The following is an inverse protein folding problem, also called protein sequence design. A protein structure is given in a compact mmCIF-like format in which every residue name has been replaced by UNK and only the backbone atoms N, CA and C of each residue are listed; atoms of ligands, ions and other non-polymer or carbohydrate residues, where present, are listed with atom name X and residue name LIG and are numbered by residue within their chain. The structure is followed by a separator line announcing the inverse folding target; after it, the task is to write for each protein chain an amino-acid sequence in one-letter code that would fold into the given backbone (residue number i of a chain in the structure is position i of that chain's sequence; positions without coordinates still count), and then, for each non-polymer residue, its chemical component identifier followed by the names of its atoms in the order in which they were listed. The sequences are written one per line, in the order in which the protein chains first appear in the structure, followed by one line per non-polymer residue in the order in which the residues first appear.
data_IF_262182076639
#
_entry.id   IF_262182076639
#
_cell.length_a   1.000
_cell.length_b   1.000
_cell.length_c   1.000
_cell.angle_alpha   90.00
_cell.angle_beta   90.00
_cell.angle_gamma   90.00
#
_symmetry.space_group_name_H-M   'P 1'
#
loop_
_entity.id
_entity.type
_entity.pdbx_description
1 polymer ?
#
# COMPACT_ATOMS: atom_id res chain seq x y z
N UNK A 1 0.98 1.02 10.22
CA UNK A 1 -0.46 1.41 9.24
C UNK A 1 -1.36 0.64 10.00
N UNK A 2 -2.43 1.13 9.95
CA UNK A 2 -3.76 0.67 10.98
C UNK A 2 -4.82 0.06 10.46
N UNK A 3 -4.80 -0.60 8.88
CA UNK A 3 -5.03 -1.35 8.07
C UNK A 3 -3.97 -2.59 7.59
N UNK A 4 -3.13 -2.60 8.13
CA UNK A 4 -1.71 -3.27 7.43
C UNK A 4 -1.80 -4.99 8.55
N UNK A 5 -2.38 -4.68 9.66
CA UNK A 5 -2.76 -5.72 10.37
C UNK A 5 -3.73 -6.88 10.11
N UNK A 6 -5.03 -5.85 9.62
CA UNK A 6 -6.07 -6.95 8.39
C UNK A 6 -5.71 -7.53 7.66
N UNK A 7 -4.22 -7.16 7.09
CA UNK A 7 -3.83 -8.13 5.63
C UNK A 7 -2.76 -9.51 6.39
N UNK A 8 -1.48 -8.80 7.26
CA UNK A 8 -0.96 -9.72 7.57
C UNK A 8 -0.69 -9.96 9.01
N UNK A 9 -0.95 -11.15 9.09
CA UNK A 9 -1.01 -11.79 10.72
C UNK A 9 0.63 -11.45 11.48
N UNK A 10 0.36 -11.09 12.86
CA UNK A 10 1.58 -10.88 13.89
C UNK A 10 1.89 -12.02 13.73
N UNK A 11 2.70 -12.51 13.82
CA UNK A 11 4.30 -13.36 13.77
C UNK A 11 4.18 -15.11 13.12
N UNK A 12 4.74 -16.29 13.02
CA UNK A 12 4.93 -16.93 12.07
C UNK A 12 3.28 -17.93 12.23
N UNK A 13 2.82 -18.54 11.16
CA UNK A 13 2.08 -19.33 11.46
C UNK A 13 2.15 -20.26 12.84
N UNK A 14 1.27 -20.38 13.59
CA UNK A 14 1.27 -21.46 14.31
C UNK A 14 2.50 -21.29 15.51
N UNK A 15 3.52 -19.80 15.39
CA UNK A 15 3.84 -19.39 16.19
C UNK A 15 3.23 -18.98 17.49
N UNK A 16 4.06 -18.85 18.85
CA UNK A 16 3.49 -18.36 19.68
C UNK A 16 2.93 -17.03 19.84
N UNK A 17 2.16 -16.22 19.92
CA UNK A 17 1.02 -14.80 19.86
C UNK A 17 2.46 -14.05 20.94
N UNK A 18 3.22 -13.37 19.57
CA UNK A 18 4.03 -12.50 20.42
C UNK A 18 3.28 -10.97 20.51
N UNK A 19 2.82 -10.74 21.22
CA UNK A 19 2.12 -9.31 21.61
C UNK A 19 3.02 -8.64 22.53
N UNK A 20 3.71 -7.12 21.75
CA UNK A 20 4.84 -6.65 22.50
C UNK A 20 3.94 -6.13 24.00
N UNK A 21 4.79 -5.97 25.32
CA UNK A 21 4.08 -6.05 25.87
C UNK A 21 3.83 -4.16 26.66
N UNK A 22 4.06 -3.55 25.23
CA UNK A 22 3.41 -1.89 25.32
C UNK A 22 2.30 -2.35 24.52
N UNK A 23 1.95 -2.63 23.81
CA UNK A 23 0.67 -2.71 22.90
C UNK A 23 -0.10 -2.53 23.94
N UNK A 24 -0.04 -3.78 25.41
CA UNK A 24 -1.36 -3.75 26.06
C UNK A 24 -1.19 -2.13 27.18
N UNK A 25 -0.30 -1.52 27.02
CA UNK A 25 -0.61 0.06 27.62
C UNK A 25 -1.57 0.63 27.36
N UNK A 26 -1.52 0.06 26.18
CA UNK A 26 -2.77 1.10 24.89
C UNK A 26 -4.47 1.66 26.27
N UNK A 27 -4.50 2.85 26.34
CA UNK A 27 -6.39 3.03 26.73
C UNK A 27 -7.15 2.04 25.34
N UNK A 28 -6.78 3.20 23.82
CA UNK A 28 -7.76 2.91 23.31
C UNK A 28 -6.52 2.44 21.86
N UNK A 29 -7.20 1.81 20.72
CA UNK A 29 -6.75 1.68 19.27
C UNK A 29 -7.32 1.86 18.61
N UNK A 30 -7.38 2.68 17.41
CA UNK A 30 -8.16 3.18 16.48
C UNK A 30 -7.61 2.19 15.17
N UNK A 31 -8.68 2.32 14.28
CA UNK A 31 -8.49 1.34 12.85
C UNK A 31 -9.59 2.25 12.37
N UNK A 32 -9.51 1.65 11.31
CA UNK A 32 -9.97 2.39 9.45
C UNK A 32 -11.66 1.60 9.56
N UNK A 33 -11.84 0.47 10.24
CA UNK A 33 -13.21 -0.30 9.81
C UNK A 33 -13.07 -0.95 10.91
N UNK A 34 -14.55 -1.39 11.28
CA UNK A 34 -14.93 -2.94 11.90
C UNK A 34 -14.58 -3.97 11.74
N UNK A 35 -14.24 -4.42 10.66
CA UNK A 35 -13.68 -5.62 10.25
C UNK A 35 -12.82 -6.20 10.76
N UNK A 36 -11.67 -4.95 10.70
CA UNK A 36 -10.32 -5.40 11.12
C UNK A 36 -9.81 -4.97 12.82
N UNK A 37 -10.90 -4.66 13.52
CA UNK A 37 -10.54 -4.12 14.91
C UNK A 37 -10.41 -5.48 15.64
N UNK A 38 -10.82 -6.99 15.53
CA UNK A 38 -10.62 -8.34 15.76
C UNK A 38 -9.31 -8.11 15.77
N UNK A 39 -8.71 -8.25 14.35
CA UNK A 39 -7.37 -8.70 14.19
C UNK A 39 -6.20 -7.61 15.12
N UNK A 40 -6.34 -6.28 15.33
CA UNK A 40 -5.76 -5.46 16.10
C UNK A 40 -5.99 -5.98 17.37
N UNK A 41 -7.10 -6.17 18.18
CA UNK A 41 -7.34 -6.61 19.55
C UNK A 41 -6.21 -8.37 19.58
N UNK A 42 -6.27 -8.55 18.95
CA UNK A 42 -5.68 -9.95 18.77
C UNK A 42 -4.05 -9.79 19.08
N UNK A 43 -3.58 -8.47 17.45
CA UNK A 43 -2.40 -8.51 17.68
C UNK A 43 -1.86 -7.78 19.07
N UNK A 44 -2.82 -6.99 19.40
CA UNK A 44 -2.19 -5.72 20.32
C UNK A 44 -2.58 -6.49 22.43
N UNK A 45 -3.37 -7.63 21.74
CA UNK A 45 -2.99 -8.34 23.12
C UNK A 45 -4.39 -7.33 24.27
N UNK A 46 -5.32 -6.47 23.28
CA UNK A 46 -6.42 -5.79 23.77
C UNK A 46 -7.67 -6.02 23.73
N UNK A 47 -8.59 -5.57 24.65
CA UNK A 47 -9.85 -6.36 24.33
C UNK A 47 -10.40 -5.56 23.12
N UNK A 48 -12.06 -5.94 22.69
CA UNK A 48 -11.99 -5.96 21.97
C UNK A 48 -12.78 -4.10 21.82
N UNK A 49 -13.49 -4.07 23.35
CA UNK A 49 -14.00 -2.09 23.24
C UNK A 49 -12.96 -1.34 23.65
N UNK A 50 -12.02 -1.58 23.30
CA UNK A 50 -10.78 -0.92 23.27
C UNK A 50 -10.18 -0.43 21.69
N UNK A 51 -10.75 -1.36 20.69
CA UNK A 51 -10.06 -0.70 19.16
C UNK A 51 -11.56 -0.33 18.70
N UNK A 52 -11.41 0.78 18.17
CA UNK A 52 -12.13 1.61 18.07
C UNK A 52 -12.19 2.16 16.76
N UNK A 53 -13.13 1.60 15.41
CA UNK A 53 -13.28 2.22 14.17
C UNK A 53 -13.53 3.46 14.07
N UNK A 54 -12.70 4.68 14.10
CA UNK A 54 -12.96 5.58 14.20
C UNK A 54 -12.60 6.68 12.35
N UNK A 55 -11.60 5.87 11.74
CA UNK A 55 -10.95 6.23 10.36
C UNK A 55 -9.49 6.21 10.81
N UNK A 56 -8.91 6.65 10.17
CA UNK A 56 -7.60 6.99 10.22
C UNK A 56 -6.70 8.10 9.81
N UNK A 57 -6.87 9.17 10.79
CA UNK A 57 -6.16 10.00 10.54
C UNK A 57 -5.82 10.46 9.29
N UNK A 58 -4.89 9.89 8.80
CA UNK A 58 -3.71 9.74 7.74
C UNK A 58 -4.17 9.43 5.74
N UNK A 59 -5.81 8.87 6.32
CA UNK A 59 -6.67 9.03 5.15
C UNK A 59 -7.63 10.14 4.66
N UNK A 60 -7.64 10.90 5.46
CA UNK A 60 -8.18 12.07 5.32
C UNK A 60 -7.80 13.19 4.28
N UNK A 61 -6.52 13.00 3.55
CA UNK A 61 -5.94 13.91 2.52
C UNK A 61 -6.48 13.14 1.06
N UNK A 62 -6.90 12.09 1.34
CA UNK A 62 -7.75 10.98 -0.07
C UNK A 62 -8.90 11.54 -0.57
N UNK A 63 -9.32 12.30 0.85
CA UNK A 63 -10.98 12.93 0.53
C UNK A 63 -10.75 14.46 0.43
N UNK A 64 -9.49 14.98 0.21
CA UNK A 64 -9.16 16.07 -0.10
C UNK A 64 -9.21 16.48 -1.31
N UNK A 65 -9.69 17.06 -2.69
CA UNK A 65 -9.50 17.63 -3.84
C UNK A 65 -8.72 18.78 -3.59
N UNK A 66 -8.39 19.33 -2.60
CA UNK A 66 -7.51 20.60 -2.83
C UNK A 66 -6.00 19.95 -2.84
N UNK A 67 -5.74 19.39 -1.80
CA UNK A 67 -4.49 18.49 -1.35
C UNK A 67 -3.82 17.60 -2.56
N UNK A 68 -5.04 17.07 -3.68
CA UNK A 68 -4.92 16.24 -4.29
C UNK A 68 -4.39 17.69 -5.74
N UNK A 69 -4.75 18.14 -5.92
CA UNK A 69 -4.79 19.13 -6.93
C UNK A 69 -3.22 19.87 -6.49
N UNK A 70 -3.14 20.42 -5.22
CA UNK A 70 -1.64 20.82 -4.96
C UNK A 70 -0.22 19.70 -5.13
N UNK A 71 -0.50 18.23 -4.77
CA UNK A 71 0.32 17.77 -5.15
C UNK A 71 0.74 17.06 -6.83
N UNK A 72 -0.62 16.91 -7.59
CA UNK A 72 -0.47 16.85 -9.09
C UNK A 72 0.16 17.61 -9.50
N UNK A 73 0.05 19.57 -8.79
CA UNK A 73 0.83 20.19 -9.24
C UNK A 73 2.14 20.27 -9.16
N UNK A 74 2.74 20.28 -8.44
CA UNK A 74 3.95 19.66 -7.26
C UNK A 74 4.90 18.93 -8.12
N UNK A 75 3.67 17.57 -7.94
CA UNK A 75 4.68 16.48 -9.15
C UNK A 75 4.81 16.98 -10.25
N UNK A 76 3.55 17.61 -11.43
CA UNK A 76 4.10 17.77 -12.50
C UNK A 76 5.02 19.27 -13.12
N UNK A 77 4.84 20.03 -12.37
CA UNK A 77 6.61 21.33 -12.19
C UNK A 77 7.66 21.00 -12.03
N UNK A 78 7.56 19.85 -11.13
CA UNK A 78 9.27 19.28 -11.27
C UNK A 78 9.09 17.94 -12.23
N UNK A 79 8.01 16.96 -12.70
CA UNK A 79 8.67 15.64 -13.85
C UNK A 79 7.50 16.74 -15.11
N UNK A 80 7.37 17.27 -15.31
CA UNK A 80 6.97 18.19 -17.06
C UNK A 80 6.98 17.01 -18.27
N UNK A 81 7.69 16.34 -18.55
CA UNK A 81 8.08 15.39 -19.16
C UNK A 81 6.76 14.19 -18.53
N UNK A 82 6.61 14.13 -17.88
CA UNK A 82 5.60 12.78 -17.80
C UNK A 82 3.59 13.33 -17.63
N UNK A 83 3.66 14.71 -17.56
CA UNK A 83 2.37 15.37 -17.81
C UNK A 83 1.11 14.63 -18.83
N UNK A 84 1.60 14.13 -19.93
CA UNK A 84 0.63 13.08 -20.95
C UNK A 84 1.32 11.91 -21.13
N UNK A 85 1.42 11.54 -20.03
CA UNK A 85 2.33 9.82 -19.63
C UNK A 85 0.51 9.72 -18.96
N UNK A 86 0.69 8.08 -19.04
CA UNK A 86 0.16 6.89 -18.50
C UNK A 86 0.82 6.51 -17.29
N UNK A 87 1.02 6.74 -16.02
CA UNK A 87 1.53 6.40 -15.06
C UNK A 87 1.72 5.51 -14.54
N UNK A 88 2.40 4.69 -14.35
CA UNK A 88 2.28 3.14 -13.72
C UNK A 88 3.28 3.28 -12.39
N UNK A 89 2.64 3.20 -11.15
CA UNK A 89 3.76 3.16 -9.79
C UNK A 89 4.19 1.51 -9.49
N UNK A 90 5.56 1.40 -9.42
CA UNK A 90 5.74 0.08 -8.81
C UNK A 90 6.23 -0.07 -7.41
N UNK A 91 5.47 -0.39 -6.84
CA UNK A 91 6.10 -0.09 -5.39
C UNK A 91 6.05 -1.33 -4.59
N UNK A 92 6.89 -2.36 -5.03
CA UNK A 92 6.96 -3.84 -4.28
C UNK A 92 7.41 -3.62 -2.47
N UNK A 93 6.79 -4.82 -2.08
CA UNK A 93 7.72 -5.32 -0.80
C UNK A 93 8.66 -5.57 -0.64
N UNK A 94 10.16 -4.85 -0.03
CA UNK A 94 11.09 -6.27 0.58
C UNK A 94 11.22 -7.49 0.88
N UNK A 95 11.83 -8.17 0.54
CA UNK A 95 12.26 -9.31 1.29
C UNK A 95 13.44 -9.43 2.30
N UNK A 96 13.16 -10.19 3.16
CA UNK A 96 14.33 -10.25 4.47
C UNK A 96 13.59 -9.58 5.68
N UNK A 97 13.93 -10.06 6.45
CA UNK A 97 13.65 -10.08 8.01
C UNK A 97 14.65 -8.87 8.41
N UNK A 98 13.41 -7.63 8.37
CA UNK A 98 13.93 -6.04 9.25
C UNK A 98 14.92 -5.81 8.13
N UNK A 99 15.56 -4.21 8.86
CA UNK A 99 16.26 -3.13 8.13
C UNK A 99 17.43 -4.15 7.12
N UNK A 100 17.72 -4.82 8.60
CA UNK A 100 19.63 -5.22 8.06
C UNK A 100 19.66 -6.24 7.36
N UNK A 101 18.31 -7.00 6.56
CA UNK A 101 18.52 -8.01 5.61
C UNK A 101 17.66 -7.71 4.66
N UNK A 102 16.83 -6.59 4.34
CA UNK A 102 16.17 -6.04 3.28
C UNK A 102 16.28 -5.72 1.81
N UNK A 103 15.93 -6.55 1.07
CA UNK A 103 16.50 -6.46 -0.39
C UNK A 103 15.04 -6.69 -1.09
N UNK A 104 14.96 -6.11 -2.33
CA UNK A 104 14.07 -7.01 -3.80
C UNK A 104 14.97 -7.81 -4.76
N UNK A 105 14.59 -9.04 -5.06
CA UNK A 105 15.41 -9.54 -6.15
C UNK A 105 16.08 -8.76 -7.37
N UNK A 106 17.10 -8.80 -7.42
CA UNK A 106 17.31 -8.54 -8.54
C UNK A 106 17.15 -8.85 -9.93
N UNK A 107 16.50 -10.26 -10.25
CA UNK A 107 15.90 -10.65 -11.56
C UNK A 107 14.60 -10.67 -11.40
N UNK A 108 13.68 -10.41 -10.48
CA UNK A 108 12.37 -10.09 -10.14
C UNK A 108 12.19 -9.29 -11.33
N UNK A 109 12.48 -8.18 -11.55
CA UNK A 109 11.86 -7.03 -12.65
C UNK A 109 13.10 -6.65 -13.31
N UNK A 110 12.80 -6.76 -14.81
CA UNK A 110 13.31 -5.81 -15.32
C UNK A 110 12.86 -4.84 -15.80
N UNK A 111 13.70 -3.71 -16.14
CA UNK A 111 12.94 -2.57 -16.61
C UNK A 111 13.18 -2.32 -18.25
N UNK A 112 14.20 -2.50 -18.89
CA UNK A 112 14.62 -2.60 -19.83
C UNK A 112 12.88 -3.57 -20.86
N UNK A 113 12.80 -4.92 -20.47
CA UNK A 113 12.28 -5.84 -20.98
C UNK A 113 10.89 -5.07 -21.11
N UNK A 114 10.34 -4.59 -19.53
CA UNK A 114 9.15 -3.99 -19.13
C UNK A 114 8.69 -3.06 -19.83
N UNK A 115 9.76 -2.41 -20.15
CA UNK A 115 9.38 -0.58 -20.74
C UNK A 115 9.49 -0.82 -22.20
N UNK A 116 9.89 -2.12 -23.09
CA UNK A 116 9.84 -2.40 -24.61
C UNK A 116 8.38 -3.18 -24.47
N UNK A 117 7.88 -3.57 -24.06
CA UNK A 117 7.07 -4.31 -23.96
C UNK A 117 5.11 -2.69 -23.99
N UNK A 118 5.89 -2.06 -23.23
CA UNK A 118 4.76 -0.87 -23.14
C UNK A 118 4.75 0.08 -24.33
N UNK A 119 3.45 0.54 -24.06
CA UNK A 119 3.32 1.91 -25.56
C UNK A 119 4.44 3.43 -24.69
N UNK A 120 5.07 3.99 -26.05
CA UNK A 120 6.18 5.02 -25.48
C UNK A 120 4.99 5.59 -24.73
N UNK A 121 3.71 6.31 -24.78
CA UNK A 121 3.15 7.05 -23.87
C UNK A 121 3.50 6.70 -22.54
N UNK A 122 3.90 5.39 -22.04
CA UNK A 122 3.58 4.91 -20.68
C UNK A 122 4.88 5.42 -19.56
N UNK A 123 4.77 5.90 -18.41
CA UNK A 123 5.83 6.28 -17.78
C UNK A 123 5.94 4.99 -16.67
N UNK A 124 7.20 4.66 -15.74
CA UNK A 124 6.86 3.72 -14.57
C UNK A 124 7.54 4.96 -13.77
N UNK A 125 7.38 4.80 -12.55
CA UNK A 125 7.62 4.79 -11.52
C UNK A 125 7.96 4.50 -10.43
N UNK A 126 9.25 3.67 -9.76
CA UNK A 126 10.05 3.50 -9.13
C UNK A 126 9.83 3.13 -6.99
N UNK A 127 9.06 3.01 -6.53
CA UNK A 127 9.27 3.34 -4.68
C UNK A 127 9.11 2.00 -4.34
N UNK A 128 10.84 1.52 -4.19
CA UNK A 128 10.91 0.56 -3.27
C UNK A 128 11.25 1.15 -1.80
N UNK A 129 10.98 0.06 -1.27
CA UNK A 129 10.56 0.50 0.35
C UNK A 129 12.12 1.21 1.04
N UNK A 130 12.08 2.54 1.59
CA UNK A 130 13.45 2.73 2.05
C UNK A 130 14.58 1.57 2.92
N UNK A 131 14.28 0.67 3.23
CA UNK A 131 14.89 -0.43 3.42
C UNK A 131 16.04 -1.43 2.64
N UNK A 132 15.12 -0.97 1.13
CA UNK A 132 16.07 -1.90 0.54
C UNK A 132 17.36 -0.72 -0.21
N UNK A 133 18.64 -1.49 0.25
CA UNK A 133 19.47 -0.02 -0.02
C UNK A 133 19.94 -0.23 -1.71
N UNK A 134 19.57 -1.31 -2.82
CA UNK A 134 19.54 -2.05 -3.58
C UNK A 134 18.85 -0.65 -4.24
N UNK A 135 19.07 -0.59 -5.97
CA UNK A 135 17.48 0.22 -6.57
C UNK A 135 18.12 -0.75 -8.23
N UNK A 136 17.13 -0.54 -8.64
CA UNK A 136 16.88 -1.16 -9.88
C UNK A 136 17.67 -0.01 -11.31
N UNK A 137 18.38 -0.92 -12.01
CA UNK A 137 19.19 -0.34 -12.73
C UNK A 137 18.14 0.06 -14.17
N UNK A 138 18.04 1.84 -13.95
CA UNK A 138 17.04 1.92 -15.27
C UNK A 138 18.27 2.46 -16.52
N UNK A 139 18.07 1.88 -17.64
CA UNK A 139 18.98 1.83 -18.72
C UNK A 139 18.58 3.41 -19.53
N UNK A 140 19.84 4.05 -20.05
CA UNK A 140 19.69 4.68 -20.61
C UNK A 140 18.74 5.49 -21.67
N UNK A 141 18.04 4.62 -22.52
CA UNK A 141 17.04 5.03 -23.44
C UNK A 141 15.40 5.17 -22.35
N UNK A 142 15.79 4.74 -21.82
CA UNK A 142 14.57 5.13 -20.38
C UNK A 142 14.58 5.85 -19.41
N UNK A 143 15.57 7.16 -19.10
CA UNK A 143 15.54 7.99 -18.54
C UNK A 143 14.57 9.35 -18.13
N UNK A 144 13.99 9.43 -19.56
CA UNK A 144 12.75 10.35 -20.04
C UNK A 144 11.53 9.88 -19.12
N UNK A 145 11.10 8.94 -19.00
CA UNK A 145 10.19 7.88 -18.69
C UNK A 145 9.83 6.99 -17.68
N UNK A 146 11.20 6.42 -16.70
CA UNK A 146 11.40 5.41 -15.84
C UNK A 146 12.19 6.68 -14.87
N UNK A 147 11.69 6.71 -13.28
CA UNK A 147 12.26 7.28 -12.72
C UNK A 147 12.36 7.21 -11.22
N UNK A 148 13.34 6.47 -10.80
CA UNK A 148 13.53 5.95 -9.31
C UNK A 148 13.23 6.91 -8.28
N UNK A 149 12.02 6.63 -7.71
CA UNK A 149 11.62 7.83 -6.54
C UNK A 149 11.79 7.28 -5.38
N UNK A 150 12.65 6.59 -5.00
CA UNK A 150 12.29 5.16 -3.41
C UNK A 150 12.65 6.69 -2.46
N UNK A 151 13.81 7.35 -2.74
CA UNK A 151 14.55 8.79 -1.45
C UNK A 151 13.66 9.55 -1.49
N UNK A 152 12.59 10.02 -2.65
CA UNK A 152 12.69 11.55 -2.74
C UNK A 152 11.16 11.84 -2.19
N UNK A 153 10.21 10.99 -2.87
CA UNK A 153 8.83 11.22 -2.77
C UNK A 153 7.71 10.69 -1.80
N UNK A 154 7.04 10.99 -1.20
CA UNK A 154 5.76 10.25 -0.37
C UNK A 154 5.28 9.38 -1.02
N UNK A 155 4.94 8.27 -0.82
CA UNK A 155 4.23 7.04 -1.49
C UNK A 155 2.77 7.22 -1.57
N UNK A 156 2.39 8.31 -0.61
CA UNK A 156 0.76 8.30 -0.37
C UNK A 156 0.48 9.57 -1.42
N UNK A 157 1.51 10.39 -1.77
CA UNK A 157 1.51 11.40 -2.60
C UNK A 157 1.90 11.13 -4.03
N UNK A 158 2.72 10.36 -4.60
CA UNK A 158 2.47 9.27 -5.86
C UNK A 158 0.95 8.51 -6.46
N UNK A 159 0.57 8.16 -5.12
CA UNK A 159 -0.85 8.00 -5.47
C UNK A 159 -1.81 8.58 -6.57
N UNK A 160 -1.58 10.37 -6.16
CA UNK A 160 -2.59 10.76 -6.46
C UNK A 160 -2.72 10.85 -8.19
N UNK A 161 -1.10 10.39 -8.92
CA UNK A 161 -0.53 10.85 -10.22
C UNK A 161 -0.67 9.13 -10.75
N UNK A 162 -0.78 7.97 -10.18
CA UNK A 162 -0.93 7.07 -10.57
C UNK A 162 -2.66 6.53 -11.18
N UNK A 163 -1.78 5.97 -12.30
CA UNK A 163 -3.38 5.59 -12.98
C UNK A 163 -3.16 3.84 -13.54
N UNK A 164 -2.48 2.89 -12.67
CA UNK A 164 -2.00 2.11 -12.46
C UNK A 164 -1.15 1.59 -10.95
N UNK A 165 -1.39 0.98 -9.95
CA UNK A 165 -0.26 0.16 -9.28
C UNK A 165 0.12 -1.23 -9.59
N UNK A 166 1.76 -1.16 -9.44
CA UNK A 166 1.94 -2.16 -9.57
C UNK A 166 2.32 -2.86 -7.99
N UNK A 167 2.15 -3.93 -7.05
CA UNK A 167 2.66 -3.96 -6.00
C UNK A 167 2.66 -5.56 -5.44
N UNK A 168 3.05 -5.98 -4.52
CA UNK A 168 3.14 -7.37 -4.41
C UNK A 168 2.02 -7.72 -2.98
N UNK A 169 2.81 -7.73 -2.15
CA UNK A 169 2.34 -8.12 -0.48
C UNK A 169 2.28 -6.73 0.21
N UNK A 170 2.24 -5.69 0.01
CA UNK A 170 2.66 -4.25 0.49
C UNK A 170 0.83 -3.66 1.02
N UNK A 171 0.96 -3.31 1.98
CA UNK A 171 -0.49 -2.42 2.42
C UNK A 171 -0.59 -1.33 2.04
N UNK A 172 0.25 -0.63 0.55
CA UNK A 172 -0.47 0.60 0.14
C UNK A 172 -1.52 -0.01 -0.57
N UNK A 173 -2.08 -0.59 -1.19
CA UNK A 173 -2.95 -1.54 -1.53
C UNK A 173 -4.28 -0.70 -0.97
N UNK A 174 -4.58 -0.56 0.59
CA UNK A 174 -5.33 0.00 1.13
C UNK A 174 -5.23 1.54 1.04
N UNK A 175 -4.30 1.95 0.95
CA UNK A 175 -4.96 3.81 0.75
C UNK A 175 -5.10 4.11 -1.03
N UNK A 176 -4.25 2.80 -2.00
CA UNK A 176 -4.13 3.01 -3.63
C UNK A 176 -5.96 2.81 -4.17
N UNK A 177 -6.96 1.71 -2.44
CA UNK A 177 -8.33 1.62 -2.99
C UNK A 177 -9.20 2.78 -2.66
N UNK A 178 -8.57 3.88 -1.77
CA UNK A 178 -9.76 5.12 -1.72
C UNK A 178 -9.43 5.93 -2.57
N UNK A 179 -8.32 5.77 -3.59
CA UNK A 179 -8.47 6.95 -5.25
C UNK A 179 -9.09 5.65 -6.21
N UNK A 180 -9.30 4.70 -6.49
CA UNK A 180 -9.76 3.83 -6.65
C UNK A 180 -8.64 3.36 -8.33
N UNK A 181 -7.83 3.34 -7.61
CA UNK A 181 -6.91 3.19 -8.56
C UNK A 181 -6.91 1.62 -8.98
N UNK A 182 -6.72 1.28 -10.23
CA UNK A 182 -6.03 -0.12 -10.68
C UNK A 182 -5.11 -0.56 -10.51
N UNK A 183 -4.98 -2.36 -9.93
CA UNK A 183 -3.97 -2.91 -9.09
C UNK A 183 -3.94 -4.03 -10.05
N UNK A 184 -2.29 -4.16 -9.79
CA UNK A 184 -1.68 -5.65 -10.28
C UNK A 184 -0.98 -6.11 -9.76
N UNK A 185 -1.04 -7.58 -8.72
CA UNK A 185 -0.68 -7.97 -7.45
C UNK A 185 0.43 -8.97 -8.51
N UNK A 186 2.27 -8.32 -8.20
CA UNK A 186 3.10 -9.29 -8.85
C UNK A 186 3.99 -10.28 -8.00
N UNK A 187 2.93 -11.01 -7.90
CA UNK A 187 3.22 -12.36 -6.44
C UNK A 187 4.12 -13.51 -7.21
N UNK A 188 5.21 -12.87 -7.77
CA UNK A 188 6.27 -13.81 -8.81
C UNK A 188 6.57 -15.18 -7.26
N UNK A 189 7.03 -14.93 -6.16
CA UNK A 189 7.63 -15.60 -4.91
C UNK A 189 6.20 -16.14 -4.04
N UNK A 190 4.94 -16.12 -4.23
CA UNK A 190 4.00 -16.27 -3.36
C UNK A 190 4.06 -17.60 -2.34
N UNK A 191 4.24 -18.17 -2.11
CA UNK A 191 4.23 -19.52 -1.97
C UNK A 191 5.35 -19.55 -1.03
N UNK A 192 6.78 -18.95 -1.00
CA UNK A 192 7.74 -18.58 -0.54
C UNK A 192 7.27 -17.58 1.01
N UNK A 193 6.65 -16.88 -0.12
CA UNK A 193 6.00 -15.23 0.89
C UNK A 193 4.96 -16.05 2.13
N UNK A 194 3.97 -16.57 1.84
CA UNK A 194 3.12 -16.97 2.89
C UNK A 194 3.96 -17.95 4.03
N UNK A 195 5.09 -18.71 3.56
CA UNK A 195 5.60 -19.76 4.09
C UNK A 195 6.24 -19.07 5.39
N UNK A 196 6.74 -17.95 5.13
CA UNK A 196 7.57 -16.98 5.86
C UNK A 196 6.58 -16.26 7.03
N UNK A 197 5.53 -15.66 6.51
CA UNK A 197 4.48 -14.61 6.62
C UNK A 197 3.37 -15.64 6.74
N UNK A 198 2.46 -14.95 7.28
CA UNK A 198 1.09 -15.26 7.02
C UNK A 198 0.30 -14.45 7.32
N UNK A 199 -1.19 -15.06 6.19
CA UNK A 199 -1.95 -13.51 6.06
C UNK A 199 -3.40 -14.16 7.31
N UNK A 200 -4.12 -12.90 7.63
CA UNK A 200 -5.48 -12.82 8.31
C UNK A 200 -6.70 -13.19 7.08
N UNK A 201 -6.27 -13.38 5.89
CA UNK A 201 -6.72 -13.29 4.70
C UNK A 201 -6.65 -14.11 3.93
N UNK A 202 -7.14 -15.08 3.18
CA UNK A 202 -6.92 -15.50 1.96
C UNK A 202 -6.05 -14.27 0.55
N UNK A 203 -4.93 -14.87 0.55
CA UNK A 203 -4.53 -13.70 -0.46
C UNK A 203 -5.14 -13.60 -2.12
N UNK A 204 -5.45 -14.53 -2.55
CA UNK A 204 -5.77 -15.00 -4.06
C UNK A 204 -7.48 -14.34 -3.75
N UNK A 205 -8.37 -14.41 -2.78
CA UNK A 205 -9.30 -13.95 -2.64
C UNK A 205 -9.61 -12.68 -1.91
N UNK A 206 -8.50 -11.96 -1.01
CA UNK A 206 -8.20 -11.14 -0.69
C UNK A 206 -8.19 -9.84 -1.45
N UNK A 207 -7.13 -9.83 -2.43
CA UNK A 207 -6.19 -8.66 -3.33
C UNK A 207 -7.29 -7.73 -3.69
N UNK A 208 -7.25 -6.52 -3.92
CA UNK A 208 -8.40 -5.93 -4.79
C UNK A 208 -7.92 -5.48 -6.88
N UNK A 209 -7.45 -7.21 -6.90
CA UNK A 209 -7.01 -6.58 -8.27
C UNK A 209 -6.78 -7.61 -8.98
N UNK A 210 -5.85 -8.05 -10.21
CA UNK A 210 -5.36 -9.19 -10.77
C UNK A 210 -4.01 -9.46 -10.15
N UNK A 211 -3.53 -11.14 -9.96
CA UNK A 211 -2.12 -11.29 -9.31
C UNK A 211 -2.39 -11.99 -10.83
N UNK A 212 -0.52 -11.64 -11.04
CA UNK A 212 0.43 -12.17 -11.91
C UNK A 212 1.66 -13.18 -11.30
N UNK A 213 2.12 -13.86 -11.82
CA UNK A 213 3.60 -14.39 -11.23
C UNK A 213 4.26 -14.69 -12.09
N UNK A 214 4.21 -13.66 -13.01
CA UNK A 214 5.35 -13.51 -14.16
C UNK A 214 5.72 -12.04 -14.80
N UNK A 215 6.83 -11.34 -14.97
CA UNK A 215 6.67 -10.30 -15.72
C UNK A 215 6.26 -10.14 -16.97
N UNK A 216 6.19 -11.08 -17.67
CA UNK A 216 5.75 -11.73 -19.03
C UNK A 216 3.86 -10.97 -18.90
N UNK A 217 3.15 -12.33 -18.13
CA UNK A 217 1.89 -12.27 -17.46
C UNK A 217 1.69 -10.71 -17.11
N UNK A 218 2.33 -10.01 -16.58
CA UNK A 218 2.38 -8.52 -16.22
C UNK A 218 2.00 -7.98 -16.72
N UNK A 219 2.93 -7.69 -17.88
CA UNK A 219 2.86 -6.69 -19.35
C UNK A 219 1.60 -7.36 -19.91
N UNK A 220 1.31 -8.29 -19.95
CA UNK A 220 0.11 -8.53 -21.16
C UNK A 220 -1.03 -8.55 -20.59
N UNK A 221 -1.30 -8.23 -18.76
CA UNK A 221 -2.30 -7.80 -18.33
C UNK A 221 -2.63 -6.18 -18.44
N UNK A 222 -1.31 -5.71 -18.87
CA UNK A 222 -1.42 -3.77 -18.89
C UNK A 222 -2.14 -3.76 -20.33
N UNK A 223 -1.40 -4.45 -21.21
CA UNK A 223 -1.67 -4.53 -22.80
C UNK A 223 -3.37 -4.54 -23.12
N UNK A 224 -3.77 -5.85 -22.50
CA UNK A 224 -4.65 -5.78 -22.28
C UNK A 224 -5.75 -5.34 -21.69
N UNK A 225 -5.58 -4.27 -20.60
CA UNK A 225 -6.04 -3.10 -19.58
C UNK A 225 -6.94 -4.68 -18.53
N UNK A 226 -6.36 -5.52 -18.27
CA UNK A 226 -7.12 -6.65 -17.57
C UNK A 226 -6.70 -6.87 -16.21
N UNK A 227 -6.85 -5.95 -14.80
CA UNK A 227 -6.43 -5.31 -14.14
C UNK A 227 -7.58 -5.92 -12.90
N UNK A 228 -8.91 -6.61 -13.32
CA UNK A 228 -9.98 -6.89 -12.39
C UNK A 228 -9.97 -6.04 -11.21
N UNK A 229 -10.40 -4.48 -11.65
CA UNK A 229 -10.79 -3.23 -10.77
C UNK A 229 -12.09 -3.45 -10.21
N UNK A 230 -12.99 -4.01 -10.74
CA UNK A 230 -14.53 -4.41 -10.00
C UNK A 230 -13.75 -4.98 -8.46
N UNK A 231 -12.72 -5.54 -8.18
CA UNK A 231 -12.84 -5.79 -6.80
C UNK A 231 -12.29 -4.84 -5.69
N UNK A 232 -11.42 -3.51 -6.55
CA UNK A 232 -11.69 -2.26 -5.85
C UNK A 232 -12.56 -1.67 -4.49
N UNK A 233 -14.43 -1.56 -5.28
CA UNK A 233 -15.23 -1.01 -4.44
C UNK A 233 -15.87 -1.77 -3.52
N UNK A 234 -15.77 -2.94 -3.83
CA UNK A 234 -16.13 -3.31 -2.91
C UNK A 234 -14.72 -4.09 -1.65
N UNK A 235 -13.60 -4.00 -1.99
CA UNK A 235 -12.45 -3.97 -0.78
C UNK A 235 -12.86 -2.86 -0.45
N UNK A 236 -12.60 -1.42 -0.63
CA UNK A 236 -12.78 -0.03 -0.15
C UNK A 236 -13.46 0.06 1.21
N UNK A 237 -15.04 -0.54 0.41
CA UNK A 237 -16.26 -0.50 1.41
C UNK A 237 -16.11 -1.72 2.87
N UNK A 238 -15.11 -2.75 2.56
CA UNK A 238 -14.72 -3.62 3.65
C UNK A 238 -13.79 -2.87 4.68
N UNK A 239 -13.07 -2.47 3.82
CA UNK A 239 -11.69 -2.18 4.78
C UNK A 239 -11.93 -0.35 5.26
N UNK A 240 -13.09 -0.01 5.14
CA UNK A 240 -13.06 1.81 5.17
C UNK A 240 -14.29 1.83 5.49
N UNK A 241 -14.76 2.25 6.96
CA UNK A 241 -15.91 2.78 7.48
C UNK A 241 -16.73 4.37 7.43
N UNK A 242 -15.45 5.09 7.03
CA UNK A 242 -15.40 6.20 7.00
C UNK A 242 -14.64 6.58 6.01
N UNK A 243 -15.46 7.30 4.88
CA UNK A 243 -14.66 8.43 3.79
C UNK A 243 -15.25 9.70 3.57
N UNK A 244 -15.16 10.51 4.89
CA UNK A 244 -15.74 11.39 4.72
C UNK A 244 -14.79 12.58 5.33
N UNK A 245 -13.42 12.25 5.55
CA UNK A 245 -12.20 13.14 5.56
C UNK A 245 -12.72 13.59 6.64
N UNK A 246 -12.90 13.23 7.38
CA UNK A 246 -12.98 13.48 9.26
C UNK A 246 -12.31 12.69 10.57
N UNK A 247 -11.65 11.90 9.82
CA UNK A 247 -11.26 10.78 10.75
C UNK A 247 -9.94 11.05 11.61
N UNK A 248 -9.70 12.77 11.30
CA UNK A 248 -8.76 13.22 12.39
C UNK A 248 -9.45 14.29 13.50
N UNK A 249 -10.69 14.73 12.75
CA UNK A 249 -11.61 15.38 13.59
C UNK A 249 -12.20 14.21 15.00
N UNK A 250 -12.65 13.00 14.55
CA UNK A 250 -13.26 11.51 15.50
C UNK A 250 -12.03 11.40 16.02
N UNK A 251 -10.90 11.22 16.03
CA UNK A 251 -9.66 10.84 16.92
C UNK A 251 -9.22 12.29 17.97
N UNK A 252 -9.77 13.75 17.23
CA UNK A 252 -9.12 14.91 18.29
C UNK A 252 -10.03 14.92 19.30
N UNK A 253 -11.87 14.19 18.82
CA UNK A 253 -12.45 14.80 19.95
C UNK A 253 -12.92 13.48 20.54
N UNK A 254 -11.79 12.05 20.59
CA UNK A 254 -11.70 10.84 20.88
C UNK A 254 -10.77 11.38 22.06
N UNK A 255 -9.66 11.93 21.82
CA UNK A 255 -8.65 12.45 22.92
C UNK A 255 -9.37 13.13 24.09
N UNK A 256 -9.77 13.90 23.35
CA UNK A 256 -10.57 15.21 24.47
C UNK A 256 -11.49 15.18 25.96
N UNK A 257 -12.46 13.57 25.09
CA UNK A 257 -13.03 13.11 25.88
C UNK A 257 -12.02 11.82 26.98
N UNK A 258 -11.03 11.82 26.41
CA UNK A 258 -10.00 10.84 27.64
C UNK A 258 -9.48 11.63 28.36
N UNK A 259 -9.30 13.01 28.26
CA UNK A 259 -8.74 13.92 29.11
C UNK A 259 -9.71 14.65 29.90
N UNK A 260 -11.20 14.73 29.64
CA UNK A 260 -11.72 15.37 30.15
C UNK A 260 -12.05 14.60 31.59
N UNK A 261 -12.52 13.08 31.23
CA UNK A 261 -12.42 12.03 31.85
C UNK A 261 -11.91 11.50 33.12
N UNK A 262 -9.77 12.44 32.73
CA UNK A 262 -9.13 11.75 34.15
C UNK A 262 -9.15 13.13 34.92
N UNK A 263 -9.73 14.30 34.87
CA UNK A 263 -10.48 15.26 36.16
C UNK A 263 -11.07 15.02 36.81
#
# INVERSE_FOLDING_TARGET
MPAAFGFTRLGKAGGPKQTDPNHRMYDVAIVSSAEIAKHYAEGFGLSDDKVLATGIPRTDIFMDPQYAQTVQDGFYAKYPQLRDKRIILFAPTFRGNGQMSAYYPADAFHVDEFMEALPADTALLIKYHPFCPERPVIPEGYKDRVLDLSDEDELNDLLFVTDLLITDYSSVVFEASLLDIPMLFYAFDLFDYISKRDFYYDFESFVPGKIVFSQRELTEAIVAGDFESEKVPPFKTKFFDHLDGRSSRRVADLILRFIGEKK
#
